data_IF_223310840971
#
_entry.id   IF_223310840971
#
_cell.length_a   1.000
_cell.length_b   1.000
_cell.length_c   1.000
_cell.angle_alpha   90.00
_cell.angle_beta   90.00
_cell.angle_gamma   90.00
#
_symmetry.space_group_name_H-M   'P 1'
#
loop_
_entity.id
_entity.type
_entity.pdbx_description
1 polymer ?
#
# COMPACT_ATOMS: atom_id res chain seq x y z
N UNK A 1 12.62 3.37 11.29
CA UNK A 1 12.60 4.02 10.14
C UNK A 1 13.07 5.67 10.92
N UNK A 2 14.15 6.67 10.27
CA UNK A 2 14.02 8.12 9.92
C UNK A 2 12.99 8.65 9.17
N UNK A 3 12.77 9.81 9.33
CA UNK A 3 12.18 10.99 8.56
C UNK A 3 12.17 10.95 7.08
N UNK A 4 14.00 10.64 7.10
CA UNK A 4 14.35 11.14 5.34
C UNK A 4 13.81 9.52 4.37
N UNK A 5 14.26 8.24 5.66
CA UNK A 5 13.61 7.29 4.78
C UNK A 5 12.64 7.08 4.43
N UNK A 6 11.27 7.71 5.60
CA UNK A 6 10.08 7.74 5.26
C UNK A 6 9.60 8.49 4.15
N UNK A 7 10.05 9.75 4.16
CA UNK A 7 10.39 10.66 2.90
C UNK A 7 10.52 9.85 1.46
N UNK A 8 11.70 9.10 1.41
CA UNK A 8 12.46 8.69 0.29
C UNK A 8 11.01 7.29 -0.35
N UNK A 9 10.51 6.63 0.93
CA UNK A 9 9.72 5.85 0.54
C UNK A 9 8.26 6.31 0.15
N UNK A 10 7.94 7.55 0.57
CA UNK A 10 6.95 8.15 0.01
C UNK A 10 6.84 9.01 -1.33
N UNK A 11 8.17 9.65 -1.67
CA UNK A 11 8.20 9.93 -3.05
C UNK A 11 8.54 8.68 -4.02
N UNK A 12 8.71 7.48 -3.30
CA UNK A 12 8.86 6.18 -4.48
C UNK A 12 7.77 5.63 -5.05
N UNK A 13 6.87 5.52 -4.04
CA UNK A 13 5.09 5.60 -4.05
C UNK A 13 4.42 6.41 -4.81
N UNK A 14 4.30 7.46 -5.00
CA UNK A 14 4.23 8.29 -5.43
C UNK A 14 5.11 8.84 -6.99
N UNK A 15 5.56 8.28 -7.45
CA UNK A 15 7.07 8.14 -8.61
C UNK A 15 5.63 7.83 -9.93
N UNK A 16 5.90 8.80 -10.61
CA UNK A 16 5.48 8.78 -12.26
C UNK A 16 5.99 7.44 -12.83
N UNK A 17 7.06 6.38 -12.41
CA UNK A 17 7.58 5.46 -13.02
C UNK A 17 7.06 4.04 -12.08
N UNK A 18 5.87 3.72 -13.07
CA UNK A 18 5.03 2.10 -12.41
C UNK A 18 6.64 1.30 -11.76
N UNK A 19 7.25 1.07 -12.42
CA UNK A 19 8.53 -0.03 -11.88
C UNK A 19 9.14 0.62 -10.87
N UNK A 20 9.29 1.82 -10.32
CA UNK A 20 9.61 2.36 -8.85
C UNK A 20 8.35 2.41 -8.20
N UNK A 21 7.30 2.75 -8.24
CA UNK A 21 6.48 2.39 -7.57
C UNK A 21 6.31 0.61 -6.78
N UNK A 22 6.37 -0.08 -8.22
CA UNK A 22 6.39 -1.48 -7.74
C UNK A 22 7.26 -2.02 -6.89
N UNK A 23 8.47 -1.42 -7.17
CA UNK A 23 9.80 -1.77 -6.27
C UNK A 23 9.73 -0.99 -4.86
N UNK A 24 9.22 0.01 -4.91
CA UNK A 24 9.39 0.93 -3.43
C UNK A 24 8.23 -0.07 -2.53
N UNK A 25 7.44 -0.19 -2.79
CA UNK A 25 5.97 -0.95 -2.55
C UNK A 25 6.30 -2.28 -1.63
N UNK A 26 7.31 -3.40 -2.78
CA UNK A 26 8.19 -4.13 -2.35
C UNK A 26 9.25 -3.83 -0.88
N UNK A 27 9.89 -2.75 -1.14
CA UNK A 27 11.24 -2.32 0.37
C UNK A 27 10.23 -1.67 1.36
N UNK A 28 8.79 -1.10 1.17
CA UNK A 28 8.43 -1.23 2.24
C UNK A 28 7.77 -2.23 3.44
N UNK A 29 7.36 -3.97 3.08
CA UNK A 29 7.29 -5.06 2.93
C UNK A 29 8.51 -5.50 4.14
N UNK A 30 9.30 -5.24 3.47
CA UNK A 30 11.41 -5.15 4.40
C UNK A 30 11.29 -4.60 5.72
N UNK A 31 10.39 -3.17 5.73
CA UNK A 31 10.23 -2.13 6.90
C UNK A 31 9.44 -2.19 8.08
N UNK A 32 8.40 -3.20 7.14
CA UNK A 32 7.26 -3.01 8.25
C UNK A 32 7.49 -3.19 9.80
N UNK A 33 8.21 -4.33 10.20
CA UNK A 33 9.35 -4.95 11.50
C UNK A 33 9.69 -3.71 12.04
N UNK A 34 10.25 -2.53 11.20
CA UNK A 34 10.70 -1.06 11.96
C UNK A 34 10.24 -0.14 11.96
N UNK A 35 8.90 -0.10 11.44
CA UNK A 35 8.23 0.70 11.54
C UNK A 35 6.97 1.23 12.97
N UNK A 36 7.63 2.21 13.25
CA UNK A 36 6.60 2.71 14.15
C UNK A 36 5.11 2.78 13.52
N UNK A 37 4.34 3.26 14.98
CA UNK A 37 2.37 3.38 14.32
C UNK A 37 2.18 4.00 13.43
N UNK A 38 3.04 5.57 13.77
CA UNK A 38 2.71 6.57 12.76
C UNK A 38 3.11 6.84 11.26
N UNK A 39 4.42 6.39 11.56
CA UNK A 39 5.12 5.70 10.28
C UNK A 39 4.12 4.50 9.24
N UNK A 40 4.08 3.87 10.08
CA UNK A 40 2.71 2.55 8.99
C UNK A 40 1.77 3.39 8.64
N UNK A 41 1.02 4.34 9.48
CA UNK A 41 -0.44 5.14 9.05
C UNK A 41 -0.42 5.80 8.25
N UNK A 42 1.02 6.41 7.72
CA UNK A 42 1.43 7.14 6.54
C UNK A 42 1.39 6.67 5.27
N UNK A 43 2.60 5.63 5.47
CA UNK A 43 2.38 4.18 4.51
C UNK A 43 1.65 4.17 3.97
N UNK A 44 0.48 3.66 4.99
CA UNK A 44 -0.69 2.74 4.57
C UNK A 44 -1.61 3.55 3.93
N UNK A 45 -1.85 5.22 4.59
CA UNK A 45 -2.62 6.07 3.60
C UNK A 45 -1.90 6.18 2.19
N UNK A 46 -1.02 6.01 2.01
CA UNK A 46 -0.06 6.68 0.80
C UNK A 46 -0.72 5.34 -0.30
N UNK A 47 0.16 4.49 0.13
CA UNK A 47 -0.30 3.25 -0.42
C UNK A 47 -1.97 3.29 -0.88
N UNK A 48 -2.45 3.25 0.40
CA UNK A 48 -4.48 3.24 -0.26
C UNK A 48 -4.70 4.16 -1.23
N UNK A 49 -4.11 5.70 -1.11
CA UNK A 49 -4.46 6.67 -2.47
C UNK A 49 -3.72 5.80 -3.59
N UNK A 50 -2.44 5.64 -3.73
CA UNK A 50 -1.72 5.00 -4.68
C UNK A 50 -2.39 3.98 -5.37
N UNK A 51 -2.70 2.75 -4.97
CA UNK A 51 -3.83 1.68 -5.23
C UNK A 51 -4.76 1.96 -5.43
N UNK A 52 -5.59 2.80 -5.08
CA UNK A 52 -7.00 3.03 -5.63
C UNK A 52 -7.18 4.02 -7.14
N UNK A 53 -5.70 4.61 -7.80
CA UNK A 53 -5.88 5.19 -8.51
C UNK A 53 -4.29 4.79 -9.59
N UNK A 54 -3.89 3.22 -9.56
CA UNK A 54 -3.02 2.33 -9.71
C UNK A 54 -3.33 1.61 -11.45
N UNK A 55 -2.61 2.25 -12.45
CA UNK A 55 -2.99 1.32 -13.37
C UNK A 55 -2.21 0.61 -13.95
N UNK A 56 -1.08 0.56 -13.70
CA UNK A 56 0.17 -0.55 -13.41
C UNK A 56 -0.34 -2.08 -13.03
N UNK A 57 -0.75 -3.40 -13.25
CA UNK A 57 -0.80 -4.51 -12.52
C UNK A 57 0.40 -4.73 -11.53
N UNK A 58 1.03 -4.88 -11.84
CA UNK A 58 2.47 -5.34 -10.88
C UNK A 58 2.96 -4.22 -9.66
N UNK A 59 2.63 -3.35 -10.18
CA UNK A 59 2.65 -1.90 -9.12
C UNK A 59 1.59 -2.01 -8.07
N UNK A 60 0.41 -2.38 -8.72
CA UNK A 60 -0.80 -2.26 -8.33
C UNK A 60 -1.23 -3.52 -7.48
N UNK A 61 -0.46 -4.35 -7.34
CA UNK A 61 -0.57 -6.09 -6.71
C UNK A 61 0.95 -5.88 -5.63
N UNK A 62 1.89 -5.10 -5.91
CA UNK A 62 3.00 -4.91 -4.82
C UNK A 62 2.20 -3.86 -4.05
N UNK A 63 1.24 -2.90 -4.31
CA UNK A 63 1.11 -2.08 -3.60
C UNK A 63 -0.27 -2.86 -2.36
N UNK A 64 -0.76 -3.24 -2.66
CA UNK A 64 -1.79 -3.92 -2.21
C UNK A 64 -0.94 -5.39 -1.37
N UNK A 65 -0.16 -5.78 -2.04
CA UNK A 65 0.82 -6.49 -0.62
C UNK A 65 0.83 -6.02 0.50
N UNK A 66 1.83 -4.79 0.20
CA UNK A 66 2.58 -4.12 0.93
C UNK A 66 1.04 -3.57 1.98
N UNK A 67 -0.19 -3.42 1.86
CA UNK A 67 -1.04 -2.68 2.71
C UNK A 67 -1.31 -3.83 3.83
N UNK A 68 -1.51 -5.15 2.89
CA UNK A 68 -1.20 -6.54 3.59
C UNK A 68 -0.22 -6.47 4.99
N UNK A 69 0.68 -6.23 4.70
CA UNK A 69 1.97 -6.93 6.12
C UNK A 69 1.75 -5.53 6.64
N UNK A 70 1.45 -4.83 6.22
CA UNK A 70 1.29 -3.29 7.34
C UNK A 70 0.27 -3.68 7.88
N UNK A 71 -0.87 -4.14 7.68
CA UNK A 71 -2.23 -4.99 8.05
C UNK A 71 -1.53 -6.00 9.31
N UNK A 72 -0.94 -6.81 8.64
CA UNK A 72 -0.60 -8.14 9.57
C UNK A 72 0.07 -7.56 10.78
N UNK A 73 1.02 -6.50 10.53
CA UNK A 73 1.96 -5.43 11.85
C UNK A 73 1.16 -4.64 12.45
N UNK A 74 -0.43 -4.97 12.48
CA UNK A 74 -1.01 -4.04 13.18
C UNK A 74 -0.87 -2.44 13.24
N UNK A 75 -0.35 -2.07 12.04
CA UNK A 75 -0.01 -0.64 11.62
C UNK A 75 -1.04 -0.17 10.57
N UNK A 76 -1.71 -0.67 10.20
CA UNK A 76 -2.93 -0.03 9.57
C UNK A 76 -4.22 -0.11 10.04
N UNK A 77 -5.67 1.08 9.89
CA UNK A 77 -6.60 1.29 10.22
C UNK A 77 -7.53 1.12 9.20
N UNK A 78 -8.73 1.25 9.70
CA UNK A 78 -10.02 1.58 8.69
C UNK A 78 -10.00 2.89 7.77
N UNK A 79 -9.20 4.03 8.74
CA UNK A 79 -9.29 5.42 8.27
C UNK A 79 -7.90 5.28 7.30
N UNK A 80 -7.31 5.07 7.22
CA UNK A 80 -5.60 4.93 6.57
C UNK A 80 -5.85 4.00 4.78
N UNK A 81 -6.80 2.89 4.94
CA UNK A 81 -7.41 2.34 4.10
C UNK A 81 -8.23 2.14 3.23
N UNK A 82 -8.98 3.80 3.24
CA UNK A 82 -10.51 4.15 2.68
C UNK A 82 -10.47 4.61 1.52
N UNK A 83 -9.33 4.40 0.98
CA UNK A 83 -9.26 4.80 -0.60
C UNK A 83 -9.30 3.82 -1.35
N UNK A 84 -9.22 2.62 -0.32
CA UNK A 84 -9.34 1.22 -1.54
C UNK A 84 -10.69 0.80 -1.90
N UNK A 85 -12.10 1.83 -0.99
CA UNK A 85 -13.43 2.00 -1.77
C UNK A 85 -13.65 1.88 -3.14
N UNK A 86 -12.58 3.46 -3.14
CA UNK A 86 -12.58 3.75 -4.68
C UNK A 86 -12.11 3.13 -5.98
N UNK A 87 -11.78 2.02 -5.57
CA UNK A 87 -11.16 1.14 -6.72
C UNK A 87 -12.31 0.68 -7.73
N UNK A 88 -12.03 0.75 -8.74
CA UNK A 88 -12.98 0.37 -9.74
C UNK A 88 -12.61 -1.35 -9.88
N UNK A 89 -13.41 -2.20 -8.86
CA UNK A 89 -13.13 -3.60 -8.80
C UNK A 89 -13.61 -4.25 -10.08
N UNK A 90 -14.54 -3.79 -11.09
CA UNK A 90 -14.57 -4.09 -12.33
C UNK A 90 -13.63 -4.36 -13.30
N UNK A 91 -12.60 -3.44 -13.65
CA UNK A 91 -11.73 -3.62 -14.20
C UNK A 91 -10.26 -4.37 -14.07
N UNK A 92 -10.28 -4.94 -12.57
CA UNK A 92 -9.44 -5.70 -11.52
C UNK A 92 -9.39 -7.15 -12.25
N UNK A 93 -8.25 -7.48 -12.50
CA UNK A 93 -7.79 -8.68 -12.14
C UNK A 93 -8.49 -10.01 -11.01
N UNK A 94 -9.04 -11.08 -10.98
CA UNK A 94 -9.57 -11.89 -9.78
C UNK A 94 -8.80 -11.66 -8.44
N UNK A 95 -7.46 -12.19 -8.95
CA UNK A 95 -6.04 -12.51 -8.42
C UNK A 95 -6.25 -10.80 -7.28
N UNK A 96 -6.24 -9.99 -7.70
CA UNK A 96 -6.31 -9.20 -7.17
C UNK A 96 -7.51 -8.52 -6.14
N UNK A 97 -8.62 -9.08 -6.17
CA UNK A 97 -9.95 -8.35 -6.21
C UNK A 97 -9.77 -9.14 -4.43
N UNK A 98 -9.40 -10.10 -4.37
CA UNK A 98 -8.53 -11.03 -3.06
C UNK A 98 -8.11 -10.10 -2.12
N UNK A 99 -6.69 -9.69 -2.38
CA UNK A 99 -6.60 -8.63 -1.77
C UNK A 99 -7.13 -7.16 -1.34
N UNK A 100 -8.18 -6.79 -1.97
CA UNK A 100 -9.00 -6.09 -0.95
C UNK A 100 -9.81 -5.99 -0.21
N UNK A 101 -10.48 -7.11 -1.05
CA UNK A 101 -11.28 -8.40 0.15
C UNK A 101 -10.94 -8.34 1.56
N UNK A 102 -9.43 -9.10 1.61
CA UNK A 102 -9.04 -9.34 2.60
C UNK A 102 -8.53 -8.25 3.74
N UNK A 103 -8.51 -7.06 2.98
CA UNK A 103 -7.61 -5.76 3.29
C UNK A 103 -8.97 -4.65 4.58
N UNK A 104 -10.45 -4.82 3.59
CA UNK A 104 -11.63 -4.46 3.87
C UNK A 104 -12.59 -5.14 4.61
N UNK A 105 -12.15 -6.66 4.98
CA UNK A 105 -12.85 -7.69 6.06
C UNK A 105 -12.32 -7.88 7.09
N UNK A 106 -10.75 -7.76 6.96
CA UNK A 106 -10.14 -8.11 8.31
C UNK A 106 -9.94 -7.06 9.23
N UNK A 107 -11.01 -6.03 9.50
CA UNK A 107 -10.45 -5.18 10.55
C UNK A 107 -12.44 -4.97 10.82
#
# INVERSE_FOLDING_TARGET
MNSEQLVELVRGLVSVDARKREMVADIVCDWVGSCSRADGTVLAGVLSASASCESDPAALESQLHALLELGAGGLTDLESIAHLREINRREMAESLLEYVDDLLEER
#
